data_IF_857551897402
#
_entry.id   IF_857551897402
#
_cell.length_a   1.000
_cell.length_b   1.000
_cell.length_c   1.000
_cell.angle_alpha   90.00
_cell.angle_beta   90.00
_cell.angle_gamma   90.00
#
_symmetry.space_group_name_H-M   'P 1'
#
loop_
_entity.id
_entity.type
_entity.pdbx_description
1 polymer ?
#
# COMPACT_ATOMS: atom_id res chain seq x y z
N UNK A 1 -11.34 25.55 10.57
CA UNK A 1 -10.59 24.38 10.66
C UNK A 1 -11.15 23.57 9.23
N UNK A 2 -11.12 23.25 8.57
CA UNK A 2 -11.41 22.48 7.66
C UNK A 2 -11.04 21.17 7.78
N UNK A 3 -12.26 19.66 8.41
CA UNK A 3 -11.56 18.58 8.47
C UNK A 3 -12.13 18.31 7.23
N UNK A 4 -10.48 17.28 6.55
CA UNK A 4 -10.65 16.48 5.44
C UNK A 4 -11.67 15.59 5.60
N UNK A 5 -12.52 15.22 4.92
CA UNK A 5 -13.40 13.88 4.96
C UNK A 5 -12.54 12.81 4.66
N UNK A 6 -12.87 11.27 5.71
CA UNK A 6 -12.97 10.48 5.63
C UNK A 6 -12.87 9.44 4.03
N UNK A 7 -11.75 8.89 3.94
CA UNK A 7 -11.81 8.54 2.63
C UNK A 7 -11.69 6.48 2.29
N UNK A 8 -12.81 6.02 2.03
CA UNK A 8 -13.37 5.10 1.60
C UNK A 8 -12.87 4.37 0.10
N UNK A 9 -11.77 3.54 0.08
CA UNK A 9 -11.83 2.64 -1.25
C UNK A 9 -12.16 1.50 -0.81
N UNK A 10 -12.52 1.08 -2.17
CA UNK A 10 -12.94 -0.78 -2.04
C UNK A 10 -13.00 -0.85 -3.16
N UNK A 11 -12.19 -2.31 -3.76
CA UNK A 11 -12.37 -3.50 -5.26
C UNK A 11 -12.55 -4.62 -5.07
N UNK A 12 -13.97 -5.13 -5.33
CA UNK A 12 -14.20 -5.91 -5.55
C UNK A 12 -13.60 -7.07 -6.82
N UNK A 13 -12.99 -6.48 -7.57
CA UNK A 13 -12.88 -7.02 -9.47
C UNK A 13 -11.75 -5.76 -9.68
N UNK A 14 -10.49 -5.76 -10.41
CA UNK A 14 -9.51 -4.64 -11.05
C UNK A 14 -8.64 -3.91 -10.14
N UNK A 15 -8.55 -2.67 -10.41
CA UNK A 15 -7.64 -2.18 -9.40
C UNK A 15 -7.77 -0.64 -8.93
N UNK A 16 -7.67 -0.26 -7.74
CA UNK A 16 -8.00 1.66 -7.44
C UNK A 16 -6.68 1.80 -7.03
N UNK A 17 -6.24 3.04 -7.51
CA UNK A 17 -5.25 3.52 -7.07
C UNK A 17 -5.40 4.70 -6.61
N UNK A 18 -5.00 5.20 -5.69
CA UNK A 18 -4.55 6.69 -5.16
C UNK A 18 -3.25 6.95 -5.32
N UNK A 19 -2.96 8.14 -6.16
CA UNK A 19 -1.12 8.63 -6.25
C UNK A 19 -1.00 10.02 -6.98
N UNK A 20 0.01 10.65 -6.92
CA UNK A 20 0.01 11.98 -7.25
C UNK A 20 -0.41 13.03 -5.78
N UNK A 21 -0.27 14.35 -5.86
CA UNK A 21 -0.99 15.21 -4.91
C UNK A 21 -2.23 15.09 -4.73
N UNK A 22 -2.28 14.54 -2.93
CA UNK A 22 -3.67 14.17 -2.49
C UNK A 22 -3.75 15.17 -1.34
N UNK A 23 -4.93 15.35 -0.51
CA UNK A 23 -4.63 15.44 0.67
C UNK A 23 -4.86 14.25 1.66
N UNK A 24 -4.53 14.00 2.45
CA UNK A 24 -4.37 12.54 3.31
C UNK A 24 -5.29 13.00 4.17
N UNK A 25 -6.59 12.19 4.53
CA UNK A 25 -7.20 12.36 5.66
C UNK A 25 -6.89 11.55 6.97
N UNK A 26 -7.04 11.96 8.06
CA UNK A 26 -6.80 11.59 9.56
C UNK A 26 -7.19 9.87 9.18
N UNK A 27 -8.11 9.72 8.27
CA UNK A 27 -9.11 8.22 8.55
C UNK A 27 -8.81 7.68 7.58
N UNK A 28 -8.61 6.34 7.06
CA UNK A 28 -8.76 5.91 5.78
C UNK A 28 -9.23 4.45 5.74
N UNK A 29 -10.09 4.31 4.98
CA UNK A 29 -10.79 2.45 5.31
C UNK A 29 -10.49 1.73 3.43
N UNK A 30 -9.94 0.46 3.25
CA UNK A 30 -9.36 0.05 2.39
C UNK A 30 -10.04 -1.70 2.74
N UNK A 31 -10.71 -1.45 1.24
CA UNK A 31 -11.82 -2.87 1.26
C UNK A 31 -11.31 -3.42 -0.05
N UNK A 32 -10.36 -4.67 -0.01
CA UNK A 32 -10.16 -5.47 -1.22
C UNK A 32 -11.03 -6.97 -1.35
N UNK A 33 -11.23 -6.93 -1.82
CA UNK A 33 -11.47 -8.57 -2.20
C UNK A 33 -11.24 -9.42 -3.21
N UNK A 34 -10.88 -9.36 -4.50
CA UNK A 34 -9.96 -9.56 -5.34
C UNK A 34 -9.62 -8.90 -6.21
N UNK A 35 -9.93 -7.54 -6.10
CA UNK A 35 -8.87 -6.12 -6.82
C UNK A 35 -8.01 -5.95 -5.90
N UNK A 36 -6.85 -4.99 -6.61
CA UNK A 36 -5.46 -4.44 -5.74
C UNK A 36 -6.00 -3.13 -5.74
N UNK A 37 -5.45 -2.37 -4.71
CA UNK A 37 -5.88 -1.32 -3.91
C UNK A 37 -4.10 -0.55 -3.95
N UNK A 38 -3.87 0.85 -4.13
CA UNK A 38 -2.66 1.06 -4.51
C UNK A 38 -2.94 2.46 -4.06
N UNK A 39 -2.20 2.80 -2.38
CA UNK A 39 -2.29 4.39 -1.78
C UNK A 39 -0.72 4.37 -1.82
N UNK A 40 -0.37 5.96 -2.76
CA UNK A 40 0.81 6.33 -2.62
C UNK A 40 0.75 7.79 -1.88
N UNK A 41 1.53 7.75 -0.66
CA UNK A 41 1.81 8.52 -0.15
C UNK A 41 2.80 9.80 0.01
N UNK A 42 3.94 9.48 -1.42
CA UNK A 42 4.92 10.04 -2.03
C UNK A 42 5.37 11.39 -2.32
N UNK A 43 3.87 11.55 -2.80
CA UNK A 43 3.70 12.94 -3.39
C UNK A 43 2.33 13.83 -2.38
N UNK A 44 1.46 12.91 -1.49
CA UNK A 44 0.40 13.48 -1.06
C UNK A 44 0.93 14.56 0.06
N UNK A 45 -0.05 15.13 0.40
CA UNK A 45 0.22 16.19 1.19
C UNK A 45 -0.87 15.67 2.64
N UNK A 46 0.07 15.76 3.45
CA UNK A 46 -0.48 15.19 5.50
C UNK A 46 -0.72 16.05 6.22
N UNK A 47 -1.42 16.73 6.43
CA UNK A 47 -1.17 17.54 7.75
C UNK A 47 -1.59 17.28 9.00
N UNK A 48 -1.44 15.60 9.36
CA UNK A 48 -1.97 15.40 10.65
C UNK A 48 -0.62 14.28 10.81
N UNK A 49 0.10 14.52 12.21
CA UNK A 49 0.68 13.72 12.75
C UNK A 49 0.09 12.43 12.76
N UNK A 50 -0.69 11.63 13.06
CA UNK A 50 -1.08 10.23 12.68
C UNK A 50 -2.06 9.86 11.68
N UNK A 51 -2.12 9.25 10.73
CA UNK A 51 -2.95 8.60 9.92
C UNK A 51 -3.77 7.46 9.96
N UNK A 52 -4.70 6.78 10.51
CA UNK A 52 -5.20 5.44 10.52
C UNK A 52 -5.89 4.98 9.38
N UNK A 53 -5.52 3.74 8.76
CA UNK A 53 -5.05 2.99 7.77
C UNK A 53 -5.65 1.28 8.14
N UNK A 54 -7.16 1.68 8.01
CA UNK A 54 -8.07 0.28 8.51
C UNK A 54 -8.03 -0.73 7.27
N UNK A 55 -7.72 -1.79 7.33
CA UNK A 55 -7.42 -2.82 5.74
C UNK A 55 -8.27 -3.52 6.11
N UNK A 56 -9.33 -3.63 5.22
CA UNK A 56 -9.89 -5.52 4.71
C UNK A 56 -9.31 -5.90 3.79
N UNK A 57 -8.75 -7.01 3.66
CA UNK A 57 -8.07 -7.81 2.44
C UNK A 57 -8.74 -9.52 2.61
N UNK A 58 -9.78 -9.59 1.61
CA UNK A 58 -9.90 -10.96 1.36
C UNK A 58 -8.81 -12.22 0.79
N UNK A 59 -8.70 -11.64 -1.01
CA UNK A 59 -7.82 -12.77 -1.87
C UNK A 59 -7.03 -11.57 -2.72
N UNK A 60 -7.50 -9.95 -2.45
CA UNK A 60 -6.33 -9.06 -3.56
C UNK A 60 -5.29 -8.74 -2.86
N UNK A 61 -4.77 -7.50 -3.07
CA UNK A 61 -3.64 -6.71 -2.70
C UNK A 61 -3.52 -5.68 -2.33
N UNK A 62 -2.83 -5.04 -1.28
CA UNK A 62 -3.06 -3.76 -1.09
C UNK A 62 -1.84 -3.06 -0.61
N UNK A 63 -1.50 -2.30 -1.27
CA UNK A 63 -0.33 -1.67 -1.44
C UNK A 63 -0.02 0.10 -0.97
N UNK A 64 0.33 0.07 0.31
CA UNK A 64 0.88 1.31 0.64
C UNK A 64 2.09 1.59 0.63
N UNK A 65 2.71 2.80 -0.59
CA UNK A 65 4.14 3.53 -0.06
C UNK A 65 3.61 4.48 0.52
N UNK A 66 4.77 4.30 1.37
CA UNK A 66 5.38 5.50 2.46
C UNK A 66 6.03 6.16 2.02
N UNK A 67 6.37 8.06 2.24
CA UNK A 67 7.72 8.00 2.23
C UNK A 67 8.70 7.65 3.33
N UNK A 68 10.11 7.68 3.50
CA UNK A 68 11.02 6.83 4.39
C UNK A 68 11.12 7.43 5.66
N UNK A 69 11.17 8.58 5.39
CA UNK A 69 10.36 9.58 6.84
C UNK A 69 9.47 9.48 7.70
N UNK A 70 8.57 8.82 7.28
CA UNK A 70 7.13 8.51 8.29
C UNK A 70 7.71 7.19 8.78
N UNK A 71 7.01 7.30 9.71
CA UNK A 71 6.65 6.40 11.16
C UNK A 71 5.45 5.34 10.15
N UNK A 72 5.88 3.86 10.53
CA UNK A 72 4.88 2.78 9.90
C UNK A 72 4.36 2.25 11.10
N UNK A 73 2.92 1.93 11.94
CA UNK A 73 2.98 0.85 12.66
C UNK A 73 1.96 -0.01 11.81
N UNK A 74 2.32 -1.03 12.15
CA UNK A 74 1.29 -2.33 11.23
C UNK A 74 1.30 -3.33 12.43
N UNK A 75 1.62 -3.46 13.50
CA UNK A 75 1.53 -4.18 14.52
C UNK A 75 -0.04 -5.01 14.81
N UNK A 76 -1.25 -4.20 14.67
CA UNK A 76 -2.24 -4.49 14.33
C UNK A 76 -3.01 -5.15 13.26
N UNK A 77 -2.28 -5.25 11.93
CA UNK A 77 -2.67 -6.57 10.98
C UNK A 77 -2.48 -7.73 11.31
N UNK A 78 -3.59 -8.69 11.07
CA UNK A 78 -3.87 -10.03 11.42
C UNK A 78 -3.94 -10.67 10.17
N UNK A 79 -3.03 -11.54 9.82
CA UNK A 79 -3.19 -12.53 8.62
C UNK A 79 -3.64 -13.73 8.75
N UNK A 80 -4.68 -14.46 8.42
CA UNK A 80 -5.26 -15.59 8.08
C UNK A 80 -4.89 -16.62 7.38
N UNK A 81 -3.82 -16.34 6.61
CA UNK A 81 -3.20 -17.19 5.93
C UNK A 81 -2.41 -16.96 4.39
N UNK A 82 -2.20 -15.26 4.48
CA UNK A 82 -1.71 -14.14 3.83
C UNK A 82 -0.90 -13.85 4.19
N UNK A 83 0.14 -13.08 3.04
CA UNK A 83 1.21 -12.23 4.08
C UNK A 83 1.33 -11.06 4.09
N UNK A 84 1.41 -10.48 5.36
CA UNK A 84 1.64 -9.05 5.90
C UNK A 84 3.25 -9.03 5.00
N UNK A 85 3.48 -7.74 4.64
CA UNK A 85 4.93 -7.43 4.40
C UNK A 85 5.19 -6.03 4.71
N UNK A 86 6.19 -5.90 5.66
CA UNK A 86 6.56 -4.21 5.71
C UNK A 86 7.96 -4.66 5.43
N UNK A 87 8.46 -3.34 4.75
CA UNK A 87 9.97 -3.54 3.92
C UNK A 87 10.26 -2.06 3.41
N UNK A 88 11.68 -1.47 3.56
CA UNK A 88 12.05 -0.14 3.04
C UNK A 88 12.00 0.30 4.40
N UNK A 89 12.84 1.56 4.28
CA UNK A 89 12.79 2.50 5.46
C UNK A 89 12.06 3.20 5.64
N UNK A 90 11.18 3.10 7.48
CA UNK A 90 10.26 3.97 7.93
C UNK A 90 10.76 4.73 9.42
N UNK A 91 11.63 5.56 9.05
CA UNK A 91 12.37 6.14 9.97
C UNK A 91 11.67 6.68 11.36
N UNK A 92 10.77 7.16 10.92
CA UNK A 92 9.83 8.24 11.86
C UNK A 92 10.54 9.87 12.41
N UNK A 93 11.21 10.03 11.29
CA UNK A 93 11.66 11.24 11.60
C UNK A 93 10.89 12.74 12.72
N UNK A 94 11.64 13.00 13.18
CA UNK A 94 10.48 13.96 14.17
C UNK A 94 9.72 14.62 13.50
N UNK A 95 8.42 14.98 13.91
CA UNK A 95 7.61 15.92 12.97
C UNK A 95 6.90 15.07 11.90
N UNK A 96 7.27 13.93 11.48
CA UNK A 96 6.69 13.37 10.26
C UNK A 96 5.77 12.79 10.71
N UNK A 97 4.76 12.21 9.79
CA UNK A 97 3.27 11.57 10.17
C UNK A 97 3.95 10.03 10.71
N UNK A 98 2.84 9.21 11.63
CA UNK A 98 3.00 7.77 11.94
C UNK A 98 1.73 7.42 11.13
N UNK A 99 2.51 6.76 10.00
CA UNK A 99 0.72 5.80 9.45
C UNK A 99 0.48 4.47 10.49
N UNK A 100 -0.23 4.72 11.07
CA UNK A 100 -1.04 3.45 11.94
C UNK A 100 -1.90 2.72 11.13
N UNK A 101 -0.94 0.87 10.84
CA UNK A 101 -2.23 0.50 9.85
C UNK A 101 -2.83 -0.83 10.58
N UNK A 102 -4.39 -0.79 11.04
CA UNK A 102 -4.86 -2.12 11.09
C UNK A 102 -5.53 -2.60 10.45
N UNK A 103 -5.97 -3.91 10.87
CA UNK A 103 -7.20 -4.55 10.40
C UNK A 103 -6.92 -6.58 9.86
N UNK A 104 -7.05 -7.00 9.10
CA UNK A 104 -7.39 -8.19 8.22
C UNK A 104 -6.87 -8.70 7.03
N UNK A 105 -6.19 -9.32 7.15
CA UNK A 105 -5.61 -10.28 5.94
C UNK A 105 -5.91 -11.55 5.63
N UNK A 106 -6.80 -12.19 4.38
CA UNK A 106 -7.44 -13.51 5.20
C UNK A 106 -6.58 -14.70 3.79
N UNK A 107 -6.43 -14.41 2.47
CA UNK A 107 -5.92 -14.76 1.63
C UNK A 107 -4.98 -14.20 0.18
N UNK A 108 -5.13 -12.77 0.95
CA UNK A 108 -4.49 -11.50 -0.11
C UNK A 108 -3.31 -11.41 -0.03
N UNK A 109 -2.80 -9.63 0.14
CA UNK A 109 -1.26 -9.38 0.78
C UNK A 109 -1.38 -8.35 0.96
N UNK A 110 -1.04 -7.83 1.95
CA UNK A 110 -0.90 -6.17 2.22
C UNK A 110 0.85 -6.20 1.95
N UNK A 111 1.10 -5.09 1.15
CA UNK A 111 2.86 -4.50 1.39
C UNK A 111 3.04 -2.67 1.59
N UNK A 112 3.63 -3.02 2.82
CA UNK A 112 3.89 -1.56 3.37
C UNK A 112 5.79 -1.66 2.46
N UNK A 113 5.72 -0.58 1.71
CA UNK A 113 6.98 -0.14 1.40
C UNK A 113 7.21 1.18 1.08
N UNK A 114 8.73 1.58 1.20
CA UNK A 114 9.48 3.18 0.75
C UNK A 114 8.98 3.26 -0.59
N UNK A 115 9.04 4.58 -1.09
CA UNK A 115 9.29 4.82 -2.60
C UNK A 115 10.66 3.44 -3.22
N UNK A 116 11.57 3.37 -2.70
CA UNK A 116 12.52 2.47 -3.42
C UNK A 116 11.83 1.24 -3.42
N UNK A 117 11.69 0.54 -2.62
CA UNK A 117 11.37 -0.79 -2.20
C UNK A 117 10.29 -0.79 -3.18
N UNK A 118 9.38 0.00 -3.92
CA UNK A 118 8.25 0.14 -4.74
C UNK A 118 8.75 -0.07 -6.27
N UNK A 119 9.99 0.80 -6.75
CA UNK A 119 10.74 0.66 -7.62
C UNK A 119 11.63 -0.31 -7.69
N UNK A 120 12.34 -0.82 -6.90
CA UNK A 120 13.09 -2.28 -7.07
C UNK A 120 12.02 -3.25 -7.72
N UNK A 121 11.18 -3.76 -6.65
CA UNK A 121 9.57 -4.34 -7.31
C UNK A 121 9.66 -4.39 -8.67
N UNK A 122 9.03 -2.95 -8.76
CA UNK A 122 8.44 -3.09 -10.71
C UNK A 122 9.43 -3.72 -11.63
N UNK A 123 10.67 -2.93 -10.83
CA UNK A 123 11.98 -3.48 -12.18
C UNK A 123 12.19 -4.71 -12.33
N UNK A 124 12.39 -5.57 -11.09
CA UNK A 124 12.50 -6.63 -10.84
C UNK A 124 10.93 -7.72 -11.47
N UNK A 125 9.82 -6.93 -11.44
CA UNK A 125 8.71 -7.69 -12.25
C UNK A 125 8.71 -7.52 -13.69
N UNK A 126 8.76 -6.18 -14.05
CA UNK A 126 9.57 -6.27 -15.80
C UNK A 126 10.20 -6.97 -16.39
N UNK A 127 11.55 -7.31 -15.65
CA UNK A 127 12.60 -7.89 -15.88
C UNK A 127 11.95 -9.50 -16.25
N UNK A 128 11.11 -9.72 -15.41
CA UNK A 128 10.52 -11.35 -14.88
C UNK A 128 9.51 -11.44 -15.99
N UNK A 129 8.61 -10.72 -16.60
CA UNK A 129 7.91 -10.72 -17.53
C UNK A 129 8.31 -10.68 -19.23
N UNK A 130 9.22 -9.95 -19.24
CA UNK A 130 10.17 -10.55 -20.59
C UNK A 130 11.04 -11.71 -20.60
N UNK A 131 11.43 -11.96 -19.68
CA UNK A 131 11.92 -13.54 -19.73
C UNK A 131 10.75 -14.76 -19.97
N UNK A 132 9.40 -14.36 -19.44
CA UNK A 132 8.28 -15.33 -20.03
C UNK A 132 8.51 -15.23 -21.20
N UNK A 133 8.37 -13.82 -21.84
CA UNK A 133 7.80 -13.85 -23.05
C UNK A 133 8.92 -14.07 -24.12
N UNK A 134 10.19 -14.39 -23.79
CA UNK A 134 11.11 -14.47 -24.87
C UNK A 134 11.74 -15.97 -24.48
N UNK A 135 10.82 -16.59 -23.46
CA UNK A 135 10.76 -18.57 -23.28
C UNK A 135 9.50 -18.71 -24.25
N UNK A 136 8.26 -18.00 -24.39
CA UNK A 136 7.40 -18.42 -25.17
C UNK A 136 7.63 -18.33 -26.69
N UNK A 137 8.43 -17.19 -27.04
CA UNK A 137 8.63 -16.84 -28.29
C UNK A 137 9.62 -17.96 -29.19
N UNK A 138 10.09 -18.46 -28.22
CA UNK A 138 11.17 -19.73 -28.23
C UNK A 138 10.58 -21.26 -28.58
N UNK A 139 9.75 -21.31 -28.52
CA UNK A 139 8.76 -22.50 -28.66
C UNK A 139 7.67 -22.65 -29.61
N UNK A 140 7.74 -21.68 -30.32
CA UNK A 140 7.25 -21.65 -31.49
C UNK A 140 7.99 -21.22 -32.77
#
# INVERSE_FOLDING_TARGET
MSTIPPLALSSTWGSVSRTGRWQVPDSITVTSTMGSILLDFTAADCPHQQVEVRVSCQAGKVTLIVPADWAVDANELVAGGAGVTVTGEHRGDPGMPLLHVTGRVVWGGVLITDPQGARTRDDGGQRRRERHDRHRDRHH
#
